data_IF_791774231475
#
_entry.id   IF_791774231475
#
_cell.length_a   1.000
_cell.length_b   1.000
_cell.length_c   1.000
_cell.angle_alpha   90.00
_cell.angle_beta   90.00
_cell.angle_gamma   90.00
#
_symmetry.space_group_name_H-M   'P 1'
#
loop_
_entity.id
_entity.type
_entity.pdbx_description
1 polymer ?
#
# COMPACT_ATOMS: atom_id res chain seq x y z
N UNK A 1 0.18 70.49 22.13
CA UNK A 1 -0.78 69.34 23.12
C UNK A 1 -0.77 68.67 21.94
N UNK A 2 -1.06 68.75 20.27
CA UNK A 2 -1.16 67.66 19.90
C UNK A 2 -0.98 66.85 18.74
N UNK A 3 0.68 66.98 18.52
CA UNK A 3 1.26 66.03 18.05
C UNK A 3 1.64 64.74 18.86
N UNK A 4 0.96 64.74 20.53
CA UNK A 4 1.29 63.25 21.44
C UNK A 4 0.12 62.39 20.94
N UNK A 5 -1.08 63.08 20.50
CA UNK A 5 -2.53 62.82 20.32
C UNK A 5 -2.26 61.93 18.91
N UNK A 6 -2.09 62.77 17.71
CA UNK A 6 -2.23 61.90 16.44
C UNK A 6 -0.71 60.52 16.48
N UNK A 7 0.12 60.76 17.66
CA UNK A 7 1.11 59.52 17.54
C UNK A 7 0.55 58.25 18.10
N UNK A 8 -0.26 58.76 18.99
CA UNK A 8 -1.01 57.56 19.63
C UNK A 8 -1.75 56.54 19.28
N UNK A 9 -2.62 57.74 18.31
CA UNK A 9 -3.88 57.30 17.44
C UNK A 9 -3.26 56.50 16.41
N UNK A 10 -2.36 56.71 15.77
CA UNK A 10 -1.56 55.92 14.97
C UNK A 10 -1.14 55.17 15.27
N UNK A 11 -0.47 54.67 16.44
CA UNK A 11 0.15 53.55 17.10
C UNK A 11 -1.23 52.41 17.72
N UNK A 12 -2.26 53.05 17.75
CA UNK A 12 -3.68 52.36 17.85
C UNK A 12 -4.16 51.63 16.71
N UNK A 13 -4.27 52.52 15.55
CA UNK A 13 -4.41 51.54 14.94
C UNK A 13 -3.93 50.90 13.93
N UNK A 14 -2.54 51.20 13.96
CA UNK A 14 -1.68 49.62 13.36
C UNK A 14 -1.72 48.74 14.28
N UNK A 15 -1.73 48.52 16.23
CA UNK A 15 -1.98 47.52 16.79
C UNK A 15 -3.43 47.22 16.16
N UNK A 16 -4.41 47.70 15.62
CA UNK A 16 -6.20 47.32 15.37
C UNK A 16 -5.79 46.26 14.17
N UNK A 17 -4.36 46.78 13.26
CA UNK A 17 -4.12 46.57 11.82
C UNK A 17 -3.75 44.92 12.04
N UNK A 18 -2.66 44.79 13.05
CA UNK A 18 -2.12 43.61 13.19
C UNK A 18 -2.88 42.92 14.27
N UNK A 19 -3.27 42.93 14.98
CA UNK A 19 -4.32 41.85 16.14
C UNK A 19 -5.52 41.54 14.37
N UNK A 20 -5.74 42.09 13.73
CA UNK A 20 -6.39 41.25 12.58
C UNK A 20 -6.04 41.08 11.54
N UNK A 21 -4.98 40.78 11.35
CA UNK A 21 -3.44 40.26 10.46
C UNK A 21 -3.49 38.93 10.98
N UNK A 22 -3.07 38.82 12.66
CA UNK A 22 -2.79 37.82 13.04
C UNK A 22 -4.57 36.69 13.61
N UNK A 23 -5.53 37.51 13.51
CA UNK A 23 -6.40 36.44 13.03
C UNK A 23 -7.22 35.96 12.10
N UNK A 24 -7.26 36.92 11.29
CA UNK A 24 -7.00 36.67 10.10
C UNK A 24 -5.88 35.02 9.16
N UNK A 25 -4.70 35.37 9.77
CA UNK A 25 -3.85 34.38 9.45
C UNK A 25 -4.24 33.07 10.34
N UNK A 26 -4.45 33.27 11.55
CA UNK A 26 -4.98 31.87 12.23
C UNK A 26 -6.53 31.04 11.86
N UNK A 27 -7.12 32.07 11.04
CA UNK A 27 -8.17 31.48 10.37
C UNK A 27 -8.02 31.08 9.00
N UNK A 28 -7.31 30.97 8.02
CA UNK A 28 -6.48 30.86 6.60
C UNK A 28 -6.26 29.39 7.47
N UNK A 29 -5.13 29.54 7.93
CA UNK A 29 -4.28 28.22 8.68
C UNK A 29 -5.18 27.18 9.24
N UNK A 30 -6.46 27.78 9.84
CA UNK A 30 -7.41 26.42 10.21
C UNK A 30 -8.20 25.78 9.15
N UNK A 31 -8.65 27.21 8.09
CA UNK A 31 -9.37 26.83 6.85
C UNK A 31 -8.30 26.06 5.96
N UNK A 32 -7.56 26.36 5.77
CA UNK A 32 -6.30 25.45 4.70
C UNK A 32 -6.28 24.14 5.19
N UNK A 33 -5.90 24.14 7.05
CA UNK A 33 -5.77 22.93 7.34
C UNK A 33 -7.08 21.79 7.01
N UNK A 34 -8.65 22.61 7.07
CA UNK A 34 -9.41 21.59 7.19
C UNK A 34 -8.99 21.08 5.52
N UNK A 35 -9.28 21.89 4.40
CA UNK A 35 -9.72 21.51 3.53
C UNK A 35 -8.48 20.65 3.30
N UNK A 36 -7.31 20.72 3.69
CA UNK A 36 -6.32 19.36 3.29
C UNK A 36 -6.28 18.31 4.07
N UNK A 37 -7.13 17.90 5.19
CA UNK A 37 -7.69 17.22 5.96
C UNK A 37 -8.49 16.47 5.53
N UNK A 38 -9.95 16.99 4.82
CA UNK A 38 -10.92 16.47 3.82
C UNK A 38 -10.27 15.86 2.24
N UNK A 39 -9.30 16.73 1.99
CA UNK A 39 -8.96 15.79 0.59
C UNK A 39 -8.04 14.54 1.38
N UNK A 40 -7.24 14.53 2.66
CA UNK A 40 -6.62 13.49 2.67
C UNK A 40 -7.55 12.24 3.05
N UNK A 41 -8.73 12.60 3.71
CA UNK A 41 -9.89 11.80 4.03
C UNK A 41 -10.65 11.26 3.02
N UNK A 42 -10.77 12.06 1.67
CA UNK A 42 -10.61 11.28 0.40
C UNK A 42 -10.32 10.62 0.10
N UNK A 43 -8.93 10.79 -0.47
CA UNK A 43 -7.95 9.54 -0.66
C UNK A 43 -8.03 8.41 0.27
N UNK A 44 -7.85 8.84 1.24
CA UNK A 44 -7.61 7.39 2.16
C UNK A 44 -8.85 6.82 2.13
N UNK A 45 -10.36 7.42 1.67
CA UNK A 45 -11.44 6.69 1.55
C UNK A 45 -11.20 5.51 -0.17
N UNK A 46 -10.73 6.31 -1.07
CA UNK A 46 -10.17 5.27 -2.46
C UNK A 46 -9.07 4.03 -1.81
N UNK A 47 -8.52 4.48 -0.94
CA UNK A 47 -7.14 3.92 -0.19
C UNK A 47 -8.05 2.70 0.03
N UNK A 48 -8.89 3.03 1.22
CA UNK A 48 -9.50 1.77 1.86
C UNK A 48 -9.99 0.76 1.18
N UNK A 49 -10.76 1.28 0.22
CA UNK A 49 -11.67 0.21 -1.29
C UNK A 49 -10.29 -0.66 -1.63
N UNK A 50 -9.30 0.11 -2.10
CA UNK A 50 -8.10 -1.28 -2.61
C UNK A 50 -8.43 -1.78 -1.57
N UNK A 51 -7.41 -1.71 -0.41
CA UNK A 51 -7.56 -2.77 0.41
C UNK A 51 -8.88 -3.88 0.91
N UNK A 52 -10.48 -3.61 0.86
CA UNK A 52 -11.05 -3.86 0.92
C UNK A 52 -11.12 -5.19 -0.27
N UNK A 53 -11.27 -4.65 -1.42
CA UNK A 53 -10.79 -5.90 -2.54
C UNK A 53 -9.70 -6.59 -2.18
N UNK A 54 -8.30 -6.11 -1.63
CA UNK A 54 -7.08 -7.28 -1.60
C UNK A 54 -7.81 -8.51 -0.38
N UNK A 55 -8.86 -7.88 0.47
CA UNK A 55 -9.12 -8.85 1.40
C UNK A 55 -9.82 -9.73 0.86
N UNK A 56 -10.82 -9.36 0.16
CA UNK A 56 -11.52 -10.07 -0.50
C UNK A 56 -11.42 -10.30 -1.64
N UNK A 57 -10.32 -10.57 -2.29
CA UNK A 57 -9.74 -11.24 -3.53
C UNK A 57 -8.29 -12.71 -2.37
N UNK A 58 -8.15 -11.66 -1.22
CA UNK A 58 -7.82 -13.36 -0.95
C UNK A 58 -8.53 -14.15 -0.02
N UNK A 59 -10.12 -13.61 0.09
CA UNK A 59 -10.80 -14.45 0.88
C UNK A 59 -11.43 -15.58 -0.66
N UNK A 60 -11.59 -14.75 -1.59
CA UNK A 60 -12.28 -15.84 -2.88
C UNK A 60 -10.97 -16.84 -3.25
N UNK A 61 -9.46 -16.41 -2.99
CA UNK A 61 -8.66 -17.21 -3.51
C UNK A 61 -8.51 -18.28 -2.19
N UNK A 62 -8.32 -18.31 -1.42
CA UNK A 62 -8.98 -19.08 0.02
C UNK A 62 -10.23 -20.43 -0.41
N UNK A 63 -11.40 -19.39 -0.66
CA UNK A 63 -12.33 -20.29 -1.32
C UNK A 63 -11.67 -21.21 -2.53
N UNK A 64 -11.87 -20.59 -3.10
CA UNK A 64 -11.21 -21.51 -4.51
C UNK A 64 -9.85 -22.64 -4.50
N UNK A 65 -9.74 -22.72 -3.14
CA UNK A 65 -8.58 -23.52 -2.83
C UNK A 65 -9.37 -24.24 -1.92
N UNK A 66 -10.18 -24.93 -1.52
CA UNK A 66 -10.93 -25.54 -0.79
C UNK A 66 -11.18 -27.23 -1.27
N UNK A 67 -11.34 -26.81 -2.61
CA UNK A 67 -11.55 -28.23 -3.47
C UNK A 67 -9.97 -29.30 -2.82
N UNK A 68 -9.14 -28.26 -2.87
CA UNK A 68 -7.76 -29.08 -2.70
C UNK A 68 -7.30 -29.83 -1.48
N UNK A 69 -8.44 -29.86 -0.40
CA UNK A 69 -8.63 -30.21 0.42
C UNK A 69 -9.70 -31.49 1.12
N UNK A 70 -10.62 -31.22 0.28
CA UNK A 70 -11.87 -32.01 0.10
C UNK A 70 -11.92 -32.86 -0.51
N UNK A 71 -11.51 -32.61 -2.25
CA UNK A 71 -11.87 -33.61 -3.10
C UNK A 71 -10.52 -33.86 -4.15
N UNK A 72 -9.53 -33.53 -3.67
CA UNK A 72 -7.86 -33.45 -4.03
C UNK A 72 -7.34 -34.58 -2.92
N UNK A 73 -7.90 -34.54 -2.13
CA UNK A 73 -6.88 -34.58 -0.78
C UNK A 73 -6.34 -36.28 -1.07
N UNK A 74 -6.62 -36.96 -1.75
CA UNK A 74 -5.35 -38.09 -2.20
C UNK A 74 -4.46 -38.06 -2.79
N UNK A 75 -4.66 -36.91 -3.31
CA UNK A 75 -3.46 -36.27 -4.33
C UNK A 75 -2.15 -35.33 -3.58
N UNK A 76 -1.23 -35.26 -3.70
CA UNK A 76 -0.45 -34.92 -2.98
C UNK A 76 -0.06 -33.16 -3.38
N UNK A 77 -0.03 -33.69 -4.91
CA UNK A 77 0.18 -32.47 -5.64
C UNK A 77 -0.68 -31.36 -5.46
N UNK A 78 -1.88 -31.78 -5.59
CA UNK A 78 -3.16 -30.53 -5.56
C UNK A 78 -2.71 -29.64 -4.18
N UNK A 79 -2.85 -31.05 -3.08
CA UNK A 79 -2.75 -30.41 -1.63
C UNK A 79 -1.77 -29.26 -1.78
N UNK A 80 -0.45 -29.49 -2.09
CA UNK A 80 0.76 -28.73 -2.16
C UNK A 80 0.20 -27.40 -2.84
N UNK A 81 -0.97 -27.36 -4.07
CA UNK A 81 -1.29 -25.81 -5.17
C UNK A 81 -1.76 -25.29 -3.72
N UNK A 82 -2.85 -26.37 -3.20
CA UNK A 82 -3.98 -25.38 -2.13
C UNK A 82 -3.56 -24.86 -0.66
N UNK A 83 -2.23 -25.28 -0.57
CA UNK A 83 -1.58 -24.75 0.42
C UNK A 83 -0.83 -23.48 0.23
N UNK A 84 -0.49 -23.39 -0.86
CA UNK A 84 0.27 -22.18 -1.72
C UNK A 84 -0.47 -21.52 -1.33
N UNK A 85 -1.71 -21.67 -2.47
CA UNK A 85 -3.15 -20.42 -2.67
C UNK A 85 -3.31 -19.84 -1.10
N UNK A 86 -3.71 -20.66 -0.31
CA UNK A 86 -4.17 -20.31 1.45
C UNK A 86 -2.90 -19.26 2.06
N UNK A 87 -1.49 -19.43 1.88
CA UNK A 87 -0.71 -18.72 2.55
C UNK A 87 -0.34 -17.59 1.58
N UNK A 88 -0.89 -17.15 0.26
CA UNK A 88 -0.86 -15.98 -0.45
C UNK A 88 -1.75 -15.69 -0.03
N UNK A 89 -3.16 -16.12 -0.08
CA UNK A 89 -4.65 -15.75 0.21
C UNK A 89 -4.54 -14.49 2.01
N UNK A 90 -3.80 -15.79 2.71
CA UNK A 90 -3.55 -15.01 4.09
C UNK A 90 -2.54 -13.89 3.78
N UNK A 91 -1.43 -13.84 3.13
CA UNK A 91 -0.51 -12.89 2.95
C UNK A 91 -1.20 -12.05 2.63
N UNK A 92 -2.37 -11.91 1.50
CA UNK A 92 -2.69 -10.91 0.84
C UNK A 92 -4.21 -10.10 2.00
N UNK A 93 -4.45 -10.90 2.94
CA UNK A 93 -5.31 -10.62 4.11
C UNK A 93 -4.74 -9.47 4.98
N UNK A 94 -3.77 -10.70 5.26
CA UNK A 94 -2.98 -9.34 6.46
C UNK A 94 -2.31 -8.15 5.55
N UNK A 95 -1.62 -8.18 4.79
CA UNK A 95 -1.58 -6.73 3.83
C UNK A 95 -2.14 -5.76 4.25
N UNK A 96 -3.41 -6.45 3.70
CA UNK A 96 -4.82 -5.05 3.69
C UNK A 96 -5.43 -4.97 5.04
N UNK A 97 -5.48 -5.68 5.96
CA UNK A 97 -5.82 -5.59 7.35
C UNK A 97 -4.22 -4.58 7.98
N UNK A 98 -3.19 -5.12 7.61
CA UNK A 98 -2.09 -3.79 8.04
C UNK A 98 -2.36 -2.55 7.73
N UNK A 99 -2.93 -2.25 6.46
CA UNK A 99 -2.62 -1.06 5.79
C UNK A 99 -4.33 -0.58 6.52
N UNK A 100 -5.28 -0.84 6.45
CA UNK A 100 -5.97 -0.38 7.48
C UNK A 100 -5.97 -0.08 8.51
N UNK A 101 -5.35 -1.01 9.55
CA UNK A 101 -4.55 -0.81 10.85
C UNK A 101 -3.81 0.68 10.85
N UNK A 102 -3.54 0.68 9.99
CA UNK A 102 -2.06 2.02 9.91
C UNK A 102 -2.95 3.32 9.32
N UNK A 103 -3.61 2.95 8.16
CA UNK A 103 -4.32 4.30 8.13
C UNK A 103 -5.84 4.41 9.38
N UNK A 104 -5.77 3.53 10.25
CA UNK A 104 -6.98 3.86 11.47
C UNK A 104 -6.02 4.55 12.47
N UNK A 105 -4.68 4.10 12.42
CA UNK A 105 -3.61 4.77 13.46
C UNK A 105 -3.23 6.25 13.29
N UNK A 106 -3.58 6.99 11.92
CA UNK A 106 -3.25 8.02 11.63
C UNK A 106 -3.95 9.03 12.84
N UNK A 107 -3.19 9.35 14.12
CA UNK A 107 -3.46 10.79 14.45
C UNK A 107 -3.27 12.30 13.89
N UNK A 108 -4.29 12.97 13.33
CA UNK A 108 -4.14 14.09 12.78
C UNK A 108 -4.42 14.97 13.07
N UNK A 109 -4.20 14.94 14.41
CA UNK A 109 -3.89 16.13 15.51
C UNK A 109 -2.10 16.13 16.31
N UNK A 110 -1.36 15.18 15.27
CA UNK A 110 -0.30 14.75 15.95
C UNK A 110 0.75 15.88 15.24
N UNK A 111 1.94 16.29 15.80
CA UNK A 111 3.17 16.88 15.05
C UNK A 111 3.34 16.43 13.15
N UNK A 112 3.61 17.36 12.75
CA UNK A 112 3.61 17.23 11.61
C UNK A 112 5.16 16.11 11.38
N UNK A 113 6.01 16.00 11.70
CA UNK A 113 6.97 15.33 11.71
C UNK A 113 6.79 13.90 12.38
N UNK A 114 5.83 13.70 13.21
CA UNK A 114 5.37 12.37 13.78
C UNK A 114 4.53 12.00 12.76
N UNK A 115 3.98 12.39 11.92
CA UNK A 115 2.88 12.12 10.80
C UNK A 115 4.01 11.26 9.54
N UNK A 116 4.57 12.22 9.42
CA UNK A 116 5.91 12.39 8.21
C UNK A 116 6.22 10.66 8.71
N UNK A 117 7.07 10.71 9.69
CA UNK A 117 7.76 9.10 10.07
C UNK A 117 6.61 7.95 10.28
N UNK A 118 5.68 7.87 10.37
CA UNK A 118 4.40 7.08 10.42
C UNK A 118 4.06 6.84 8.78
N UNK A 119 4.11 7.70 8.02
CA UNK A 119 4.21 7.44 6.46
C UNK A 119 4.94 6.88 5.88
N UNK A 120 6.30 7.45 6.40
CA UNK A 120 7.51 6.85 5.58
C UNK A 120 8.09 5.15 6.31
N UNK A 121 7.33 4.38 6.86
CA UNK A 121 7.32 3.41 7.67
C UNK A 121 6.17 2.86 6.75
N UNK A 122 5.13 3.05 7.05
CA UNK A 122 3.69 2.92 5.66
C UNK A 122 4.07 2.63 4.76
N UNK A 123 4.73 3.47 3.94
CA UNK A 123 5.47 3.12 2.88
C UNK A 123 6.27 2.23 2.12
N UNK A 124 7.17 1.85 3.04
CA UNK A 124 8.24 1.02 3.14
C UNK A 124 8.10 -0.14 3.08
N UNK A 125 6.94 -0.55 3.92
CA UNK A 125 5.75 -1.34 4.14
C UNK A 125 5.15 -1.92 3.21
N UNK A 126 4.73 -0.94 2.52
CA UNK A 126 3.53 -0.48 1.57
C UNK A 126 4.05 -1.69 -0.36
N UNK A 127 5.69 -0.58 -0.31
CA UNK A 127 6.09 -1.25 -1.57
C UNK A 127 6.49 -2.33 -1.43
N UNK A 128 7.22 -2.59 0.04
CA UNK A 128 7.85 -4.36 0.14
C UNK A 128 6.97 -5.09 -0.16
N UNK A 129 5.77 -5.24 0.40
CA UNK A 129 4.44 -5.68 0.49
C UNK A 129 3.76 -6.03 -0.91
N UNK A 130 3.61 -4.89 -1.64
CA UNK A 130 3.52 -5.20 -3.04
C UNK A 130 4.28 -5.73 -3.92
N UNK A 131 5.73 -5.41 -3.65
CA UNK A 131 6.56 -6.13 -5.07
C UNK A 131 6.35 -7.70 -4.28
N UNK A 132 5.99 -8.04 -3.26
CA UNK A 132 6.45 -9.33 -3.02
C UNK A 132 4.99 -10.22 -3.53
N UNK A 133 3.96 -9.33 -3.20
CA UNK A 133 2.29 -9.93 -3.49
C UNK A 133 2.38 -9.74 -4.95
N UNK A 134 2.87 -8.83 -5.39
CA UNK A 134 2.52 -9.11 -6.49
C UNK A 134 3.26 -9.47 -7.74
N UNK A 135 4.57 -10.05 -7.51
CA UNK A 135 5.72 -11.00 -7.99
C UNK A 135 5.14 -12.23 -7.79
N UNK A 136 4.75 -12.74 -6.51
CA UNK A 136 4.01 -13.77 -6.19
C UNK A 136 3.20 -14.62 -7.34
N UNK A 137 2.37 -13.29 -7.85
CA UNK A 137 1.46 -14.35 -9.16
C UNK A 137 2.14 -14.89 -10.22
N UNK A 138 3.63 -14.62 -10.22
CA UNK A 138 4.31 -15.37 -11.35
C UNK A 138 4.70 -16.93 -11.32
N UNK A 139 4.67 -17.28 -9.75
CA UNK A 139 4.75 -18.51 -9.07
C UNK A 139 2.97 -19.14 -9.28
N UNK A 140 1.91 -18.35 -8.66
CA UNK A 140 1.06 -18.88 -8.12
C UNK A 140 -0.48 -19.32 -9.52
N UNK A 141 -0.41 -18.49 -10.84
CA UNK A 141 -1.06 -18.70 -11.17
C UNK A 141 -1.20 -20.50 -12.32
N UNK A 142 -0.44 -21.05 -12.30
CA UNK A 142 -0.27 -22.21 -12.53
C UNK A 142 -0.97 -22.97 -11.72
N UNK A 143 -0.68 -23.25 -10.17
CA UNK A 143 -1.29 -24.19 -9.19
C UNK A 143 -2.63 -23.42 -9.17
N UNK A 144 -3.12 -22.12 -9.29
CA UNK A 144 -4.20 -21.82 -9.42
C UNK A 144 -4.99 -22.43 -10.50
N UNK A 145 -4.68 -22.15 -11.79
CA UNK A 145 -5.24 -22.72 -13.23
C UNK A 145 -5.82 -24.25 -12.89
N UNK A 146 -4.43 -24.95 -12.01
CA UNK A 146 -4.97 -26.50 -11.97
C UNK A 146 -5.62 -26.71 -10.83
N UNK A 147 -5.98 -26.24 -9.64
CA UNK A 147 -7.03 -26.30 -8.70
C UNK A 147 -8.26 -25.95 -9.54
N UNK A 148 -8.57 -24.86 -9.96
CA UNK A 148 -10.06 -24.52 -10.61
C UNK A 148 -10.18 -25.51 -11.96
N UNK A 149 -9.57 -25.97 -12.74
CA UNK A 149 -9.34 -27.25 -13.60
C UNK A 149 -9.83 -28.34 -13.02
N UNK A 150 -9.32 -28.42 -12.36
CA UNK A 150 -9.48 -29.96 -11.44
C UNK A 150 -11.10 -29.86 -10.79
N UNK A 151 -11.56 -28.19 -10.57
CA UNK A 151 -12.69 -28.13 -9.75
C UNK A 151 -14.08 -28.39 -10.85
N UNK A 152 -14.10 -27.15 -11.47
CA UNK A 152 -14.92 -26.52 -12.40
C UNK A 152 -15.17 -27.30 -13.94
N UNK A 153 -13.59 -27.95 -14.01
CA UNK A 153 -13.26 -28.91 -15.61
C UNK A 153 -13.38 -29.85 -15.15
N UNK A 154 -13.65 -31.18 -14.61
CA UNK A 154 -13.32 -32.20 -14.62
C UNK A 154 -13.27 -33.09 -15.77
N UNK A 155 -13.95 -32.87 -17.10
CA UNK A 155 -13.55 -33.43 -18.19
C UNK A 155 -12.50 -32.76 -18.78
N UNK A 156 -11.91 -32.13 -18.79
CA UNK A 156 -10.64 -31.26 -18.91
C UNK A 156 -9.42 -31.62 -18.18
N UNK A 157 -9.48 -32.18 -17.11
CA UNK A 157 -8.59 -32.55 -15.89
C UNK A 157 -8.86 -33.29 -14.69
N UNK A 158 -8.94 -34.34 -15.23
CA UNK A 158 -9.74 -35.52 -14.26
C UNK A 158 -8.42 -35.57 -13.09
N UNK A 159 -9.27 -36.49 -12.07
CA UNK A 159 -8.08 -35.86 -11.01
C UNK A 159 -7.64 -36.73 -11.21
N UNK A 160 -7.37 -37.79 -12.11
CA UNK A 160 -5.95 -39.05 -12.02
C UNK A 160 -5.05 -38.27 -13.05
N UNK A 161 -5.39 -37.05 -13.12
CA UNK A 161 -4.17 -36.21 -14.53
C UNK A 161 -3.08 -35.70 -13.52
N UNK A 162 -3.32 -35.53 -12.17
CA UNK A 162 -2.71 -34.92 -10.99
C UNK A 162 -1.35 -36.32 -10.75
N UNK A 163 -1.73 -37.29 -11.25
CA UNK A 163 -0.57 -38.58 -10.87
C UNK A 163 0.05 -38.50 -11.89
N UNK A 164 -0.35 -37.93 -13.27
CA UNK A 164 0.70 -37.96 -14.29
C UNK A 164 1.87 -37.40 -13.74
N UNK A 165 3.52 -37.98 -14.25
CA UNK A 165 4.83 -37.65 -14.20
C UNK A 165 5.06 -35.79 -14.69
N UNK A 166 3.79 -35.77 -15.83
CA UNK A 166 4.00 -34.57 -16.97
C UNK A 166 3.32 -33.78 -15.80
N UNK A 167 2.35 -33.62 -15.30
CA UNK A 167 1.55 -32.91 -13.90
C UNK A 167 2.49 -32.43 -13.47
N UNK A 168 3.18 -33.38 -12.95
CA UNK A 168 3.81 -32.38 -11.49
C UNK A 168 5.01 -32.22 -12.00
N UNK A 169 5.86 -32.49 -13.12
CA UNK A 169 6.86 -31.82 -14.23
C UNK A 169 6.68 -30.47 -14.60
N UNK A 170 5.46 -30.13 -14.71
CA UNK A 170 5.04 -29.02 -15.60
C UNK A 170 4.68 -27.99 -14.16
N UNK A 171 4.33 -28.59 -13.16
CA UNK A 171 4.22 -27.84 -11.95
C UNK A 171 5.70 -27.12 -11.59
N UNK A 172 6.26 -27.97 -11.19
CA UNK A 172 7.69 -28.06 -10.63
C UNK A 172 8.39 -26.98 -11.43
N UNK A 173 8.58 -27.05 -12.89
CA UNK A 173 9.52 -26.01 -13.76
C UNK A 173 8.49 -24.98 -14.03
N UNK A 174 7.14 -24.66 -13.34
CA UNK A 174 6.74 -23.32 -13.46
C UNK A 174 6.81 -22.67 -12.22
N UNK A 175 6.87 -23.39 -11.10
CA UNK A 175 7.12 -23.21 -9.97
C UNK A 175 8.62 -22.46 -9.60
N UNK A 176 9.40 -23.45 -10.29
CA UNK A 176 10.64 -22.94 -10.13
C UNK A 176 11.35 -21.64 -10.60
N UNK A 177 10.94 -21.93 -12.26
CA UNK A 177 10.90 -20.37 -13.49
C UNK A 177 10.63 -19.03 -12.62
N UNK A 178 8.94 -19.12 -11.86
CA UNK A 178 8.66 -18.21 -10.91
C UNK A 178 9.32 -17.85 -10.06
N UNK A 179 10.01 -19.17 -9.35
CA UNK A 179 11.07 -18.40 -8.11
C UNK A 179 12.68 -17.84 -8.38
N UNK A 180 12.87 -18.35 -9.63
CA UNK A 180 14.24 -17.68 -10.39
C UNK A 180 13.48 -15.95 -11.10
N UNK A 181 12.41 -16.26 -10.99
CA UNK A 181 11.92 -15.09 -11.83
C UNK A 181 12.21 -13.89 -10.61
N UNK A 182 11.41 -13.91 -9.67
CA UNK A 182 11.01 -13.49 -8.50
C UNK A 182 12.91 -12.82 -7.83
N UNK A 183 13.37 -13.95 -7.91
CA UNK A 183 14.99 -13.87 -7.43
C UNK A 183 15.65 -12.90 -8.43
N UNK A 184 15.67 -12.85 -9.64
CA UNK A 184 16.75 -12.30 -10.71
C UNK A 184 15.81 -11.05 -10.26
N UNK A 185 14.34 -10.72 -10.38
CA UNK A 185 14.17 -8.99 -10.05
C UNK A 185 14.00 -8.54 -8.73
N UNK A 186 14.57 -9.33 -7.23
CA UNK A 186 14.82 -8.88 -6.10
C UNK A 186 16.79 -8.50 -6.52
N UNK A 187 17.25 -9.61 -6.88
CA UNK A 187 18.56 -9.09 -7.09
C UNK A 187 18.86 -7.82 -7.98
N UNK A 188 18.20 -8.44 -9.24
CA UNK A 188 18.29 -6.67 -9.85
C UNK A 188 18.24 -5.41 -8.91
N UNK A 189 16.64 -5.14 -8.45
CA UNK A 189 16.38 -4.53 -7.59
C UNK A 189 17.76 -3.93 -6.61
N UNK A 190 17.93 -5.00 -6.10
CA UNK A 190 19.26 -4.74 -5.27
C UNK A 190 20.27 -4.32 -5.22
N UNK A 191 20.92 -4.71 -6.72
CA UNK A 191 21.93 -4.30 -7.71
C UNK A 191 21.48 -2.56 -7.80
N UNK A 192 20.19 -2.30 -8.80
CA UNK A 192 19.87 -1.16 -9.04
C UNK A 192 19.96 -0.02 -7.48
N UNK A 193 19.73 -0.22 -6.44
CA UNK A 193 19.66 0.56 -5.04
C UNK A 193 20.86 0.41 -4.77
N UNK A 194 22.11 -0.09 -4.92
CA UNK A 194 23.37 0.08 -5.07
C UNK A 194 24.31 1.19 -5.81
N UNK A 195 23.58 1.02 -7.42
CA UNK A 195 24.11 1.39 -8.56
C UNK A 195 23.67 3.02 -8.37
N UNK A 196 22.25 3.25 -8.46
CA UNK A 196 21.70 4.24 -8.98
C UNK A 196 20.67 4.55 -7.74
N UNK A 197 21.01 5.16 -6.70
CA UNK A 197 19.71 5.77 -5.81
C UNK A 197 18.61 6.32 -5.93
N UNK A 198 19.29 7.58 -6.35
CA UNK A 198 18.50 8.52 -6.89
C UNK A 198 17.72 8.18 -7.92
N UNK A 199 17.73 7.60 -9.16
CA UNK A 199 16.13 6.85 -10.23
C UNK A 199 15.72 6.17 -9.42
N UNK A 200 16.43 5.06 -8.24
CA UNK A 200 15.36 4.20 -7.80
C UNK A 200 14.46 5.12 -6.62
N UNK A 201 14.60 6.60 -5.98
CA UNK A 201 13.94 7.08 -5.65
C UNK A 201 12.83 7.19 -6.15
N UNK A 202 13.48 7.98 -7.25
CA UNK A 202 12.29 9.06 -8.44
C UNK A 202 11.19 7.74 -8.95
N UNK A 203 11.47 5.92 -9.31
CA UNK A 203 11.11 5.28 -9.33
C UNK A 203 9.78 4.93 -8.39
N UNK A 204 10.53 4.53 -7.07
CA UNK A 204 9.58 4.63 -6.28
C UNK A 204 8.32 5.44 -5.93
N UNK A 205 8.62 7.16 -6.15
CA UNK A 205 8.45 8.44 -5.73
C UNK A 205 6.77 8.03 -6.96
N UNK A 206 7.41 7.51 -8.12
CA UNK A 206 5.71 7.39 -9.26
C UNK A 206 5.06 5.78 -8.80
N UNK A 207 5.72 5.02 -8.29
CA UNK A 207 5.05 4.11 -8.39
C UNK A 207 4.08 4.02 -6.63
N UNK A 208 3.99 4.72 -6.03
CA UNK A 208 3.25 5.28 -4.82
C UNK A 208 2.90 7.32 -4.97
N UNK A 209 2.42 7.60 -5.84
CA UNK A 209 2.10 9.16 -6.29
C UNK A 209 0.97 9.57 -4.97
N UNK A 210 0.19 8.52 -4.44
CA UNK A 210 -0.65 9.60 -3.21
C UNK A 210 0.45 9.55 -1.79
N UNK A 211 1.34 8.90 -1.57
CA UNK A 211 2.42 8.91 -0.76
C UNK A 211 3.34 10.26 -0.88
N UNK A 212 3.65 10.15 -2.06
CA UNK A 212 4.69 11.39 -2.39
C UNK A 212 3.81 12.84 -2.67
N UNK A 213 2.72 12.24 -2.88
CA UNK A 213 1.99 13.62 -2.51
C UNK A 213 1.50 14.06 -1.20
N UNK A 214 1.47 13.18 -0.48
CA UNK A 214 1.76 13.39 1.17
C UNK A 214 2.70 13.75 1.23
N UNK A 215 4.14 13.26 1.49
CA UNK A 215 4.97 14.32 1.50
C UNK A 215 5.10 15.40 1.22
N UNK A 216 5.46 15.53 0.01
CA UNK A 216 5.19 17.31 -0.54
C UNK A 216 4.38 18.35 0.14
N UNK A 217 2.54 17.56 0.97
CA UNK A 217 2.35 18.73 1.25
C UNK A 217 2.43 18.99 2.68
N UNK A 218 3.49 17.54 3.12
CA UNK A 218 3.47 17.70 4.44
C UNK A 218 5.54 18.73 4.89
N UNK A 219 5.92 18.81 3.29
CA UNK A 219 7.25 19.73 3.46
C UNK A 219 6.87 20.93 2.91
N UNK A 220 6.11 21.21 2.82
CA UNK A 220 5.51 22.92 2.85
C UNK A 220 4.70 22.79 4.29
N UNK A 221 4.29 22.18 4.69
CA UNK A 221 3.59 22.73 6.21
C UNK A 221 4.90 23.19 7.12
N UNK A 222 6.45 21.99 6.86
CA UNK A 222 7.38 22.40 7.44
C UNK A 222 8.50 23.25 8.11
N UNK A 223 8.38 23.95 6.25
CA UNK A 223 8.53 24.89 5.67
C UNK A 223 8.08 26.20 6.38
N UNK A 224 6.82 26.49 6.87
CA UNK A 224 5.62 27.21 7.21
C UNK A 224 5.91 27.36 8.94
N UNK A 225 6.41 26.47 9.60
CA UNK A 225 6.41 26.36 11.00
C UNK A 225 7.88 26.94 11.22
N UNK A 226 8.90 26.97 10.39
CA UNK A 226 9.90 27.51 10.82
C UNK A 226 10.36 28.68 10.19
N UNK A 227 9.73 29.26 9.22
CA UNK A 227 9.14 30.90 9.37
C UNK A 227 8.53 31.78 9.67
#
# INVERSE_FOLDING_TARGET
MDTTMELDDLKAALRTLDDRLDRQHALQLRTWRQGRLDRAQANLRTMRWTQFARIGGGLALMYLALPAWLDLWPHPLPVACGLLLHLYAIALCISGARTLWLIGGIDFAAPVLAIQRQLAGLRASYLRGSFWLGNAWWVLWAPMLGVVAAWQMPDWMPASAWDAPRAGRFLLLNMGLGAVAIAAVAIGMAAWRRRAPDSLRRFEDRSSPAIARARAALAELETYERD
#
